data_IF_461295537386
#
_entry.id   IF_461295537386
#
_cell.length_a   1.000
_cell.length_b   1.000
_cell.length_c   1.000
_cell.angle_alpha   90.00
_cell.angle_beta   90.00
_cell.angle_gamma   90.00
#
_symmetry.space_group_name_H-M   'P 1'
#
loop_
_entity.id
_entity.type
_entity.pdbx_description
1 polymer ?
#
# COMPACT_ATOMS: atom_id res chain seq x y z
N UNK A 1 18.09 -6.82 -1.00
CA UNK A 1 17.48 -6.08 0.45
C UNK A 1 15.88 -6.92 0.72
N UNK A 2 16.05 -7.11 1.60
CA UNK A 2 14.95 -7.84 2.25
C UNK A 2 13.90 -6.94 2.72
N UNK A 3 13.00 -7.24 2.07
CA UNK A 3 11.60 -6.94 2.27
C UNK A 3 10.40 -7.38 3.55
N UNK A 4 11.21 -8.46 3.51
CA UNK A 4 10.03 -9.35 4.80
C UNK A 4 10.65 -8.33 6.50
N UNK A 5 9.73 -7.69 6.60
CA UNK A 5 9.52 -7.19 8.19
C UNK A 5 8.89 -7.38 8.85
N UNK A 6 9.06 -7.92 10.25
CA UNK A 6 8.63 -8.63 11.22
C UNK A 6 8.41 -7.46 12.18
N UNK A 7 8.82 -5.77 11.70
CA UNK A 7 8.46 -4.77 12.97
C UNK A 7 7.83 -4.04 11.37
N UNK A 8 7.86 -2.54 12.74
CA UNK A 8 7.13 -1.44 12.23
C UNK A 8 8.17 -0.76 11.21
N UNK A 9 7.88 -0.31 9.90
CA UNK A 9 8.16 0.50 9.44
C UNK A 9 8.18 1.98 9.48
N UNK A 10 9.17 2.70 9.13
CA UNK A 10 8.95 4.15 8.90
C UNK A 10 8.23 4.80 7.76
N UNK A 11 7.80 5.89 7.05
CA UNK A 11 7.05 6.03 5.97
C UNK A 11 8.23 6.25 4.98
N UNK A 12 9.66 6.25 4.82
CA UNK A 12 10.54 6.20 3.85
C UNK A 12 10.85 4.67 3.59
N UNK A 13 10.94 3.70 4.85
CA UNK A 13 11.36 2.22 4.57
C UNK A 13 10.16 1.74 3.87
N UNK A 14 8.84 2.10 4.22
CA UNK A 14 7.62 1.33 3.38
C UNK A 14 7.46 1.95 2.56
N UNK A 15 7.99 3.31 1.77
CA UNK A 15 7.83 3.53 0.34
C UNK A 15 9.14 2.80 -0.27
N UNK A 16 10.06 2.54 -0.18
CA UNK A 16 11.20 1.85 -0.63
C UNK A 16 10.52 0.08 -0.72
N UNK A 17 10.10 -0.67 0.45
CA UNK A 17 9.43 -2.00 0.07
C UNK A 17 8.86 -2.26 -0.69
N UNK A 18 7.52 -0.78 -0.57
CA UNK A 18 6.57 -0.74 -1.34
C UNK A 18 7.10 -0.91 -3.27
N UNK A 19 7.78 -0.08 -3.30
CA UNK A 19 8.09 0.05 -4.52
C UNK A 19 9.29 -0.94 -5.24
N UNK A 20 9.79 -1.64 -4.66
CA UNK A 20 10.45 -3.08 -5.05
C UNK A 20 9.50 -4.02 -5.30
N UNK A 21 8.48 -4.03 -4.36
CA UNK A 21 6.93 -5.26 -4.35
C UNK A 21 6.33 -4.67 -5.81
N UNK A 22 5.82 -3.27 -5.87
CA UNK A 22 5.14 -2.63 -7.01
C UNK A 22 6.27 -3.28 -9.18
N UNK A 23 7.39 -2.94 -8.78
CA UNK A 23 8.09 -3.09 -9.38
C UNK A 23 8.79 -4.26 -9.80
N UNK A 24 7.78 -5.90 -8.78
CA UNK A 24 8.53 -6.71 -9.26
C UNK A 24 9.40 -7.40 -9.03
N UNK A 25 10.44 -6.41 -8.24
CA UNK A 25 12.19 -6.39 -7.84
C UNK A 25 12.00 -7.48 -6.30
N UNK A 26 11.31 -8.49 -6.19
CA UNK A 26 10.66 -9.11 -4.90
C UNK A 26 10.59 -10.80 -5.36
N UNK A 27 11.39 -12.16 -4.73
CA UNK A 27 11.21 -12.80 -4.96
C UNK A 27 9.21 -13.32 -4.38
N UNK A 28 8.85 -14.43 -5.30
CA UNK A 28 7.92 -15.11 -4.27
C UNK A 28 7.93 -15.54 -2.77
N UNK A 29 8.50 -15.78 -2.67
CA UNK A 29 8.77 -16.22 -0.87
C UNK A 29 8.96 -14.89 -0.31
N UNK A 30 9.81 -14.21 -0.67
CA UNK A 30 9.75 -12.51 0.21
C UNK A 30 8.53 -11.91 0.10
N UNK A 31 7.97 -11.65 -0.70
CA UNK A 31 6.62 -11.54 -1.13
C UNK A 31 5.14 -12.22 -0.17
N UNK A 32 5.35 -13.62 -0.22
CA UNK A 32 4.52 -14.35 0.52
C UNK A 32 4.73 -13.59 1.62
N UNK A 33 6.33 -14.10 2.58
CA UNK A 33 6.68 -13.51 3.86
C UNK A 33 5.92 -12.17 4.36
N UNK A 34 6.07 -11.07 3.46
CA UNK A 34 5.46 -9.78 3.80
C UNK A 34 3.85 -9.78 3.67
N UNK A 35 3.42 -10.20 3.25
CA UNK A 35 1.96 -10.60 3.03
C UNK A 35 1.14 -11.15 4.65
N UNK A 36 1.80 -12.55 4.71
CA UNK A 36 2.38 -13.46 6.44
C UNK A 36 2.58 -11.90 7.29
N UNK A 37 3.93 -11.45 7.09
CA UNK A 37 3.93 -10.43 8.09
C UNK A 37 2.68 -9.36 8.52
N UNK A 38 2.17 -8.53 7.59
CA UNK A 38 0.96 -7.60 7.31
C UNK A 38 -0.24 -8.57 7.90
N UNK A 39 -0.49 -9.86 7.57
CA UNK A 39 -1.61 -10.38 8.04
C UNK A 39 -1.86 -10.25 9.47
N UNK A 40 -0.33 -10.64 10.41
CA UNK A 40 -0.51 -11.01 11.66
C UNK A 40 0.09 -9.08 12.40
N UNK A 41 0.21 -8.36 12.03
CA UNK A 41 0.73 -6.73 12.82
C UNK A 41 -0.14 -6.09 12.19
N UNK A 42 -0.91 -6.22 11.27
CA UNK A 42 -1.93 -5.16 9.80
C UNK A 42 -0.29 -3.60 9.79
N UNK A 43 -1.66 -2.49 9.08
CA UNK A 43 -0.48 -1.69 8.74
C UNK A 43 -0.76 -0.51 9.83
N UNK A 44 0.40 0.18 9.82
CA UNK A 44 0.22 1.33 10.91
C UNK A 44 0.27 2.37 9.89
N UNK A 45 -0.24 3.58 9.84
CA UNK A 45 -0.91 4.82 9.45
C UNK A 45 0.41 5.40 8.86
N UNK A 46 1.47 5.31 9.10
CA UNK A 46 3.04 5.38 8.47
C UNK A 46 3.59 4.82 7.53
N UNK A 47 3.25 3.18 7.75
CA UNK A 47 3.08 2.68 6.71
C UNK A 47 2.73 2.80 5.44
N UNK A 48 1.23 2.58 5.77
CA UNK A 48 -0.12 2.68 4.81
C UNK A 48 0.45 4.26 4.16
N UNK A 49 1.33 5.42 4.59
CA UNK A 49 1.41 6.59 3.60
C UNK A 49 2.95 6.45 2.60
N UNK A 50 3.69 5.48 3.35
CA UNK A 50 4.96 5.38 2.68
C UNK A 50 3.90 4.25 0.80
N UNK A 51 2.90 3.40 1.25
CA UNK A 51 2.63 2.92 0.06
C UNK A 51 2.02 3.85 -0.83
N UNK A 52 0.87 5.01 -0.38
CA UNK A 52 0.63 5.44 -1.10
C UNK A 52 1.58 5.98 -1.65
N UNK A 53 2.56 7.01 -1.27
CA UNK A 53 3.54 7.58 -2.08
C UNK A 53 4.55 6.82 -3.10
N UNK A 54 4.52 5.16 -2.91
CA UNK A 54 4.86 4.69 -4.08
C UNK A 54 4.15 4.52 -4.66
N UNK A 55 2.57 4.63 -5.00
CA UNK A 55 1.56 4.31 -6.01
C UNK A 55 0.87 5.28 -6.64
N UNK A 56 1.72 7.14 -6.16
CA UNK A 56 0.89 8.46 -6.24
C UNK A 56 1.74 8.14 -8.09
N UNK A 57 2.34 8.12 -8.04
CA UNK A 57 3.39 8.54 -9.37
C UNK A 57 2.31 7.56 -10.62
N UNK A 58 2.10 6.68 -10.16
CA UNK A 58 0.92 5.23 -11.21
C UNK A 58 -0.40 5.57 -11.22
N UNK A 59 -0.95 6.56 -10.12
CA UNK A 59 -2.46 7.18 -10.16
C UNK A 59 -2.70 7.87 -11.00
N UNK A 60 -3.77 7.56 -12.19
CA UNK A 60 -4.39 8.26 -13.27
C UNK A 60 -5.85 9.26 -12.00
N UNK A 61 -5.18 10.52 -11.52
CA UNK A 61 -6.00 11.35 -10.92
C UNK A 61 -7.10 11.71 -11.52
N UNK A 62 -8.27 11.95 -11.04
CA UNK A 62 -9.89 12.62 -11.63
C UNK A 62 -9.68 14.07 -11.24
N UNK A 63 -10.02 14.26 -12.20
CA UNK A 63 -10.11 15.96 -12.13
C UNK A 63 -11.38 16.40 -11.74
N UNK A 64 -11.56 16.64 -10.82
CA UNK A 64 -12.58 17.38 -9.97
C UNK A 64 -13.52 18.04 -10.37
N UNK A 65 -13.50 18.91 -11.06
CA UNK A 65 -13.57 20.61 -11.59
C UNK A 65 -13.90 21.44 -10.51
N UNK A 66 -14.78 22.35 -10.49
CA UNK A 66 -15.41 23.58 -9.72
C UNK A 66 -15.84 23.38 -8.74
N UNK A 67 -16.94 22.11 -8.50
CA UNK A 67 -17.77 21.49 -7.81
C UNK A 67 -17.19 20.92 -6.66
N UNK A 68 -17.87 20.90 -5.83
CA UNK A 68 -17.42 19.51 -4.35
C UNK A 68 -17.73 18.13 -4.93
N UNK A 69 -16.87 17.05 -5.08
CA UNK A 69 -17.17 15.89 -4.88
C UNK A 69 -17.09 14.96 -3.99
N UNK A 70 -17.41 14.25 -3.41
CA UNK A 70 -18.01 13.01 -2.31
C UNK A 70 -17.71 12.05 -2.96
N UNK A 71 -16.42 11.26 -1.95
CA UNK A 71 -16.05 9.99 -2.29
C UNK A 71 -16.38 9.03 -1.31
N UNK A 72 -17.34 7.70 -1.85
CA UNK A 72 -17.91 7.27 -1.10
C UNK A 72 -17.64 5.47 -1.06
N UNK A 73 -15.98 5.98 -0.44
CA UNK A 73 -16.16 4.33 -0.18
C UNK A 73 -16.61 3.36 0.28
N UNK A 74 -16.67 2.23 -0.94
CA UNK A 74 -17.58 1.18 -0.16
C UNK A 74 -16.70 -0.61 -0.54
N UNK A 75 -16.43 -1.02 0.70
CA UNK A 75 -15.51 -2.58 0.74
C UNK A 75 -17.34 -3.51 0.26
N UNK A 76 -17.55 -3.51 -1.32
CA UNK A 76 -18.12 -4.16 -1.94
C UNK A 76 -19.64 -4.50 -1.08
N UNK A 77 -20.75 -3.98 -1.33
CA UNK A 77 -22.44 -3.89 -0.50
C UNK A 77 -22.63 -5.08 -1.15
N UNK A 78 -22.67 -6.05 -0.52
CA UNK A 78 -22.86 -7.56 -0.93
C UNK A 78 -24.29 -7.46 -0.35
N UNK A 79 -25.60 -7.27 -0.37
CA UNK A 79 -26.58 -7.72 -0.65
C UNK A 79 -26.98 -9.38 -0.13
N UNK A 80 -27.33 -9.82 0.84
CA UNK A 80 -28.02 -10.63 1.23
C UNK A 80 -29.47 -9.94 1.30
#
# INVERSE_FOLDING_TARGET
MSIACAGTLDRIQSKEVFTHILEGNVSDLELGAFCIAMRIKGETASELMGFIDTLQPHLNLLNIGSKPAIVLPSYNWARK
#
